data_IF_385108829707
#
_entry.id   IF_385108829707
#
_cell.length_a   1.000
_cell.length_b   1.000
_cell.length_c   1.000
_cell.angle_alpha   90.00
_cell.angle_beta   90.00
_cell.angle_gamma   90.00
#
_symmetry.space_group_name_H-M   'P 1'
#
loop_
_entity.id
_entity.type
_entity.pdbx_description
1 polymer ?
#
# COMPACT_ATOMS: atom_id res chain seq x y z
N UNK A 1 41.68 -10.45 -28.79
CA UNK A 1 41.79 -10.27 -27.43
C UNK A 1 40.68 -9.48 -26.39
N UNK A 2 40.12 -8.62 -27.78
CA UNK A 2 39.41 -7.48 -27.00
C UNK A 2 37.59 -7.60 -27.04
N UNK A 3 37.39 -8.50 -27.63
CA UNK A 3 35.81 -8.66 -27.14
C UNK A 3 35.54 -9.09 -26.11
N UNK A 4 36.12 -10.10 -25.11
CA UNK A 4 35.55 -10.20 -23.61
C UNK A 4 36.13 -9.20 -22.54
N UNK A 5 36.25 -7.82 -22.96
CA UNK A 5 36.05 -7.07 -21.91
C UNK A 5 34.71 -6.09 -22.35
N UNK A 6 34.48 -6.02 -22.89
CA UNK A 6 32.97 -5.29 -23.14
C UNK A 6 31.94 -6.12 -22.84
N UNK A 7 32.27 -7.63 -22.59
CA UNK A 7 30.99 -8.04 -21.92
C UNK A 7 30.83 -8.08 -20.30
N UNK A 8 32.19 -7.81 -19.94
CA UNK A 8 32.40 -7.84 -18.58
C UNK A 8 32.08 -6.37 -18.56
N UNK A 9 32.62 -5.16 -18.73
CA UNK A 9 31.93 -4.43 -18.38
C UNK A 9 30.24 -3.80 -18.61
N UNK A 10 29.53 -4.95 -19.11
CA UNK A 10 28.11 -4.59 -19.79
C UNK A 10 27.75 -5.14 -18.04
N UNK A 11 28.00 -6.20 -17.53
CA UNK A 11 27.64 -7.29 -17.11
C UNK A 11 28.04 -5.93 -15.47
N UNK A 12 29.35 -5.44 -15.31
CA UNK A 12 29.75 -4.50 -14.23
C UNK A 12 28.60 -3.45 -13.88
N UNK A 13 28.38 -3.11 -14.71
CA UNK A 13 27.32 -1.60 -15.20
C UNK A 13 26.09 -1.84 -14.93
N UNK A 14 25.11 -3.45 -15.25
CA UNK A 14 24.24 -4.06 -14.73
C UNK A 14 24.33 -4.15 -13.50
N UNK A 15 25.04 -5.05 -12.78
CA UNK A 15 25.50 -4.95 -11.35
C UNK A 15 25.58 -3.49 -10.49
N UNK A 16 26.18 -2.99 -10.89
CA UNK A 16 26.04 -1.10 -10.41
C UNK A 16 24.59 -0.63 -10.51
N UNK A 17 24.23 -0.89 -11.75
CA UNK A 17 22.73 0.02 -11.41
C UNK A 17 21.83 -1.13 -10.54
N UNK A 18 21.64 -2.49 -10.17
CA UNK A 18 20.64 -3.62 -9.45
C UNK A 18 21.66 -3.25 -8.38
N UNK A 19 22.65 -2.99 -7.94
CA UNK A 19 22.95 -1.80 -6.67
C UNK A 19 22.43 -0.78 -6.17
N UNK A 20 22.66 0.01 -6.97
CA UNK A 20 22.13 0.94 -6.44
C UNK A 20 20.35 1.14 -6.86
N UNK A 21 19.81 0.08 -7.29
CA UNK A 21 18.20 0.68 -7.42
C UNK A 21 17.39 -0.64 -6.75
N UNK A 22 17.81 -1.82 -6.16
CA UNK A 22 17.08 -2.92 -5.67
C UNK A 22 17.28 -2.28 -4.18
N UNK A 23 17.87 -2.11 -3.45
CA UNK A 23 17.64 -1.75 -2.33
C UNK A 23 16.78 -0.46 -1.58
N UNK A 24 16.04 0.15 -2.83
CA UNK A 24 15.26 1.16 -2.37
C UNK A 24 14.03 0.66 -2.83
N UNK A 25 13.58 -0.41 -3.35
CA UNK A 25 12.43 -0.96 -3.85
C UNK A 25 12.29 -2.15 -3.16
N UNK A 26 13.34 -2.81 -2.33
CA UNK A 26 12.93 -3.42 -0.97
C UNK A 26 12.16 -2.55 0.48
N UNK A 27 13.04 -1.40 0.44
CA UNK A 27 12.58 -0.50 1.40
C UNK A 27 10.82 -0.38 1.15
N UNK A 28 10.49 0.45 -0.05
CA UNK A 28 9.22 0.69 -0.37
C UNK A 28 7.73 -0.04 -0.50
N UNK A 29 8.65 -1.85 -1.18
CA UNK A 29 7.38 -2.87 -0.83
C UNK A 29 7.15 -2.79 0.91
N UNK A 30 8.42 -3.37 1.68
CA UNK A 30 8.27 -3.72 2.76
C UNK A 30 7.40 -2.62 3.23
N UNK A 31 7.73 -0.89 3.24
CA UNK A 31 6.84 -0.41 3.88
C UNK A 31 5.68 -0.12 3.84
N UNK A 32 5.11 -0.53 2.04
CA UNK A 32 4.15 -0.29 1.60
C UNK A 32 3.04 -1.64 2.36
N UNK A 33 3.36 -3.05 2.49
CA UNK A 33 2.88 -3.74 3.05
C UNK A 33 2.75 -3.35 4.67
N UNK A 34 3.71 -2.95 5.60
CA UNK A 34 3.64 -2.36 6.57
C UNK A 34 2.12 -1.36 6.70
N UNK A 35 1.99 -0.91 5.92
CA UNK A 35 1.09 0.30 6.28
C UNK A 35 -0.46 -0.59 5.67
N UNK A 36 -0.43 -1.63 4.06
CA UNK A 36 -1.69 -2.45 4.27
C UNK A 36 -1.80 -2.99 5.70
N UNK A 37 -1.31 -3.87 5.91
CA UNK A 37 -1.45 -4.31 7.20
C UNK A 37 -2.26 -3.85 8.53
N UNK A 38 -1.16 -2.39 8.63
CA UNK A 38 -1.78 -2.02 9.89
C UNK A 38 -3.35 -0.87 9.08
N UNK A 39 -3.28 -0.57 7.87
CA UNK A 39 -4.51 -0.01 7.33
C UNK A 39 -5.77 -0.96 7.38
N UNK A 40 -5.55 -2.78 7.21
CA UNK A 40 -6.74 -3.44 7.04
C UNK A 40 -7.18 -3.33 8.57
N UNK A 41 -6.26 -3.56 9.50
CA UNK A 41 -6.60 -3.40 11.00
C UNK A 41 -7.40 -1.91 11.22
N UNK A 42 -6.99 -0.56 10.63
CA UNK A 42 -7.69 0.50 11.06
C UNK A 42 -9.07 0.31 10.73
N UNK A 43 -9.67 -0.36 9.82
CA UNK A 43 -10.49 -0.41 8.58
C UNK A 43 -11.68 -1.04 9.57
N UNK A 44 -10.85 -2.04 10.13
CA UNK A 44 -11.75 -3.56 10.98
C UNK A 44 -12.31 -2.74 12.28
N UNK A 45 -11.18 -2.08 12.40
CA UNK A 45 -11.67 -1.18 13.94
C UNK A 45 -12.89 -0.17 13.93
N UNK A 46 -12.51 0.52 13.00
CA UNK A 46 -13.54 1.83 12.57
C UNK A 46 -14.63 0.48 12.21
N UNK A 47 -14.98 0.21 11.48
CA UNK A 47 -16.18 -0.68 11.08
C UNK A 47 -16.29 -1.23 12.44
N UNK A 48 -15.77 -1.87 13.08
CA UNK A 48 -16.58 -2.50 14.69
C UNK A 48 -17.08 -1.34 14.97
N UNK A 49 -16.58 0.19 15.33
CA UNK A 49 -16.91 1.18 16.46
C UNK A 49 -18.73 1.90 15.56
N UNK A 50 -18.07 1.84 14.19
CA UNK A 50 -19.41 2.21 13.24
C UNK A 50 -20.70 1.64 13.71
N UNK A 51 -20.30 0.25 13.92
CA UNK A 51 -21.18 -0.81 14.35
C UNK A 51 -22.29 -0.08 15.27
N UNK A 52 -21.15 -0.51 16.63
CA UNK A 52 -21.62 0.59 17.53
C UNK A 52 -22.47 1.57 18.02
N UNK A 53 -22.20 2.63 16.93
CA UNK A 53 -22.99 3.80 17.57
C UNK A 53 -24.13 3.59 16.01
N UNK A 54 -24.40 2.91 15.73
CA UNK A 54 -25.28 2.31 14.98
C UNK A 54 -26.11 1.84 15.66
N UNK A 55 -25.60 1.30 16.28
CA UNK A 55 -26.79 0.51 17.50
C UNK A 55 -27.21 1.43 18.83
N UNK A 56 -26.76 2.34 19.16
CA UNK A 56 -26.81 3.58 20.17
C UNK A 56 -28.14 4.54 19.54
N UNK A 57 -28.64 4.30 17.97
CA UNK A 57 -29.45 5.24 17.35
C UNK A 57 -30.27 4.57 16.90
N UNK A 58 -31.45 5.28 17.04
CA UNK A 58 -32.98 4.44 16.39
C UNK A 58 -32.75 5.04 14.34
N UNK A 59 -31.87 3.76 13.99
CA UNK A 59 -31.51 4.01 12.52
C UNK A 59 -31.98 2.77 11.99
N UNK A 60 -32.83 3.18 10.68
CA UNK A 60 -33.19 2.19 9.92
C UNK A 60 -31.90 1.25 9.33
N UNK A 61 -32.54 -0.53 9.52
CA UNK A 61 -31.60 -1.18 9.09
C UNK A 61 -31.16 -0.74 7.57
N UNK A 62 -31.81 -0.25 6.70
CA UNK A 62 -31.24 -0.08 5.12
C UNK A 62 -30.40 1.06 5.30
N UNK A 63 -30.62 2.36 5.98
CA UNK A 63 -29.19 3.56 6.26
C UNK A 63 -28.29 2.56 6.91
N UNK A 64 -28.10 1.77 8.25
CA UNK A 64 -26.86 1.20 8.69
C UNK A 64 -26.48 0.68 7.69
N UNK A 65 -27.12 -0.20 6.68
CA UNK A 65 -26.08 -1.08 5.63
C UNK A 65 -25.39 -0.20 5.08
N UNK A 66 -26.27 0.61 4.53
CA UNK A 66 -25.82 2.00 3.31
C UNK A 66 -24.28 2.55 3.75
N UNK A 67 -24.61 3.50 5.04
CA UNK A 67 -23.29 3.87 5.84
C UNK A 67 -22.22 2.55 5.95
N UNK A 68 -22.47 1.81 6.77
CA UNK A 68 -21.48 0.91 6.47
C UNK A 68 -21.24 0.42 5.33
N UNK A 69 -21.70 0.27 4.36
CA UNK A 69 -20.95 -0.05 2.83
C UNK A 69 -20.01 0.67 2.24
N UNK A 70 -20.72 2.00 2.91
CA UNK A 70 -20.13 3.38 2.06
C UNK A 70 -18.77 4.01 2.54
N UNK A 71 -18.81 3.61 4.39
CA UNK A 71 -17.86 4.08 4.65
C UNK A 71 -16.93 2.58 4.51
N UNK A 72 -17.19 1.54 4.26
CA UNK A 72 -15.96 0.31 4.44
C UNK A 72 -15.18 0.40 2.95
N UNK A 73 -16.17 0.79 1.92
CA UNK A 73 -15.58 1.48 0.91
C UNK A 73 -14.75 2.54 0.21
N UNK A 74 -15.18 4.15 1.15
CA UNK A 74 -14.12 5.10 1.16
C UNK A 74 -12.91 4.76 1.81
N UNK A 75 -13.10 3.99 3.12
CA UNK A 75 -11.74 3.50 3.85
C UNK A 75 -10.88 2.93 2.84
N UNK A 76 -11.13 1.75 2.22
CA UNK A 76 -10.09 1.08 1.25
C UNK A 76 -9.46 1.72 0.30
N UNK A 77 -10.82 2.87 -0.30
CA UNK A 77 -10.00 3.70 -1.48
C UNK A 77 -8.84 4.58 -0.76
N UNK A 78 -9.22 4.90 0.09
CA UNK A 78 -8.42 5.80 1.00
C UNK A 78 -7.13 5.43 1.19
N UNK A 79 -7.40 3.62 1.73
CA UNK A 79 -5.80 2.98 2.04
C UNK A 79 -4.86 2.37 0.42
N UNK A 80 -6.12 2.18 -0.11
CA UNK A 80 -5.03 1.85 -1.99
C UNK A 80 -4.32 2.63 -2.09
N UNK A 81 -5.23 4.71 -2.04
CA UNK A 81 -4.41 5.65 -2.61
C UNK A 81 -2.76 5.08 -1.91
N UNK A 82 -3.18 5.98 -0.21
CA UNK A 82 -1.87 5.41 0.47
C UNK A 82 -0.82 4.31 0.23
N UNK A 83 -0.97 3.46 -0.41
CA UNK A 83 -0.50 2.53 -0.74
C UNK A 83 0.52 2.65 -2.15
N UNK A 84 -0.28 3.03 -3.29
CA UNK A 84 0.31 3.26 -4.59
C UNK A 84 0.93 4.95 -4.10
N UNK A 85 0.74 5.81 -3.76
CA UNK A 85 1.77 7.18 -3.24
C UNK A 85 3.02 7.01 -2.41
N UNK A 86 2.98 5.71 -1.57
CA UNK A 86 3.83 5.08 -1.18
C UNK A 86 4.91 4.61 -2.60
N UNK A 87 4.52 3.51 -2.51
CA UNK A 87 5.14 2.68 -3.97
C UNK A 87 5.91 3.75 -4.71
N UNK A 88 4.60 5.27 -5.51
CA UNK A 88 5.02 5.88 -6.01
C UNK A 88 6.41 7.10 -5.69
N UNK A 89 6.30 8.02 -4.19
CA UNK A 89 7.05 8.68 -4.09
C UNK A 89 8.38 7.99 -3.47
N UNK A 90 8.45 7.08 -3.15
CA UNK A 90 9.94 6.21 -3.19
C UNK A 90 10.88 5.92 -4.30
N UNK A 91 10.18 6.34 -5.43
CA UNK A 91 10.60 5.65 -7.00
C UNK A 91 11.26 6.97 -7.50
N UNK A 92 11.28 7.87 -6.84
CA UNK A 92 11.55 9.42 -7.69
C UNK A 92 12.69 9.88 -6.77
#
# INVERSE_FOLDING_TARGET
MNELSNYQEHIDKAIDWAWATLPGLVVSVLSAILILVVGLYVIRFLNKMLSKFFQKKDYDLALETFLQSFISIALKIVLFVLIITQLGVQSS
#
